data_IF_008450374934
#
_entry.id   IF_008450374934
#
_cell.length_a   1.000
_cell.length_b   1.000
_cell.length_c   1.000
_cell.angle_alpha   90.00
_cell.angle_beta   90.00
_cell.angle_gamma   90.00
#
_symmetry.space_group_name_H-M   'P 1'
#
loop_
_entity.id
_entity.type
_entity.pdbx_description
1 polymer ?
#
# COMPACT_ATOMS: atom_id res chain seq x y z
N UNK A 1 -0.92 19.85 19.67
CA UNK A 1 -0.54 18.56 19.36
C UNK A 1 -0.51 18.07 18.02
N UNK A 2 0.65 18.05 17.13
CA UNK A 2 0.47 17.57 16.01
C UNK A 2 0.06 16.22 15.64
N UNK A 3 -0.58 15.89 14.74
CA UNK A 3 -1.20 14.88 14.49
C UNK A 3 0.24 13.44 14.33
N UNK A 4 0.13 12.56 15.12
CA UNK A 4 1.21 11.57 15.07
C UNK A 4 0.89 10.71 13.52
N UNK A 5 1.74 10.82 12.76
CA UNK A 5 2.18 9.75 11.82
C UNK A 5 2.79 8.39 11.61
N UNK A 6 1.77 7.51 11.72
CA UNK A 6 3.04 6.29 11.69
C UNK A 6 3.42 5.95 10.14
N UNK A 7 4.67 5.10 10.16
CA UNK A 7 4.79 4.77 8.74
C UNK A 7 4.30 3.16 8.69
N UNK A 8 3.95 2.71 7.70
CA UNK A 8 3.82 1.14 7.24
C UNK A 8 4.03 0.83 6.07
N UNK A 9 3.54 -0.42 5.67
CA UNK A 9 4.14 -0.96 4.35
C UNK A 9 2.79 -1.98 4.45
N UNK A 10 2.78 -2.37 2.77
CA UNK A 10 1.65 -2.83 2.32
C UNK A 10 2.25 -3.76 1.48
N UNK A 11 2.10 -5.46 1.50
CA UNK A 11 2.60 -6.30 0.77
C UNK A 11 1.38 -6.71 -0.35
N UNK A 12 1.74 -6.58 -2.06
CA UNK A 12 0.56 -6.70 -2.44
C UNK A 12 1.12 -8.25 -3.01
N UNK A 13 0.04 -9.25 -3.15
CA UNK A 13 0.30 -10.54 -3.55
C UNK A 13 -0.10 -10.75 -4.94
N UNK A 14 0.22 -11.79 -5.95
CA UNK A 14 0.53 -11.94 -6.85
C UNK A 14 0.23 -11.04 -8.30
N UNK A 15 0.86 -10.10 -8.35
CA UNK A 15 1.10 -9.43 -9.36
C UNK A 15 2.51 -9.53 -9.76
N UNK A 16 2.48 -8.71 -10.95
CA UNK A 16 4.15 -9.07 -11.96
C UNK A 16 3.93 -10.87 -12.33
N UNK A 17 3.80 -11.80 -11.90
CA UNK A 17 4.23 -13.37 -11.80
C UNK A 17 3.46 -13.64 -13.26
N UNK A 18 4.97 -14.11 -13.60
CA UNK A 18 4.74 -15.07 -14.56
C UNK A 18 3.85 -14.44 -15.96
N UNK A 19 4.06 -12.82 -16.14
CA UNK A 19 3.93 -11.95 -17.22
C UNK A 19 2.71 -11.72 -17.67
N UNK A 20 1.75 -11.86 -16.09
CA UNK A 20 0.14 -11.91 -15.76
C UNK A 20 0.39 -10.36 -15.15
N UNK A 21 -0.45 -9.63 -14.73
CA UNK A 21 -0.78 -8.52 -14.60
C UNK A 21 0.08 -7.89 -13.96
N UNK A 22 0.92 -7.45 -15.42
CA UNK A 22 1.84 -6.19 -15.16
C UNK A 22 1.69 -4.61 -15.07
N UNK A 23 2.55 -4.45 -14.31
CA UNK A 23 2.32 -2.48 -13.42
C UNK A 23 3.62 -1.97 -13.68
N UNK A 24 4.01 -1.04 -13.52
CA UNK A 24 5.35 -0.08 -13.41
C UNK A 24 5.08 0.35 -12.03
N UNK A 25 6.07 0.87 -11.61
CA UNK A 25 6.58 1.44 -10.09
C UNK A 25 5.75 2.83 -10.08
N UNK A 26 5.92 3.23 -11.18
CA UNK A 26 5.29 4.58 -11.75
C UNK A 26 3.70 4.65 -11.90
N UNK A 27 3.04 4.15 -12.56
CA UNK A 27 1.52 3.15 -12.67
C UNK A 27 0.88 3.04 -11.12
N UNK A 28 1.74 1.80 -10.17
CA UNK A 28 1.34 1.91 -9.30
C UNK A 28 1.40 2.43 -8.35
N UNK A 29 1.88 3.91 -8.07
CA UNK A 29 2.07 4.92 -7.42
C UNK A 29 0.80 5.85 -8.15
N UNK A 30 1.04 6.06 -9.00
CA UNK A 30 -0.39 6.75 -9.36
C UNK A 30 -1.60 6.43 -9.47
N UNK A 31 -1.84 5.01 -9.20
CA UNK A 31 -3.27 4.71 -8.64
C UNK A 31 -3.60 4.72 -7.25
N UNK A 32 -1.87 4.36 -6.16
CA UNK A 32 -2.09 4.43 -4.94
C UNK A 32 -2.40 5.53 -4.46
N UNK A 33 -1.84 6.83 -5.32
CA UNK A 33 -2.20 8.41 -5.06
C UNK A 33 -3.52 8.86 -4.57
N UNK A 34 -4.64 7.57 -5.52
CA UNK A 34 -6.14 8.20 -5.41
C UNK A 34 -6.45 7.96 -4.22
N UNK A 35 -6.04 7.26 -3.34
CA UNK A 35 -6.44 6.64 -2.03
C UNK A 35 -5.96 8.33 -0.63
N UNK A 36 -5.34 8.80 -1.26
CA UNK A 36 -4.67 9.61 0.33
C UNK A 36 -5.81 10.55 0.55
N UNK A 37 -5.70 10.74 1.27
CA UNK A 37 -6.48 12.06 2.09
C UNK A 37 -5.55 12.63 3.31
N UNK A 38 -6.53 13.53 4.21
CA UNK A 38 -5.70 14.45 5.56
C UNK A 38 -5.26 13.27 6.38
N UNK A 39 -5.28 11.95 6.34
CA UNK A 39 -4.90 10.83 7.14
C UNK A 39 -4.11 9.71 6.70
N UNK A 40 -3.86 9.90 5.14
CA UNK A 40 -3.15 8.74 4.67
C UNK A 40 -2.35 9.45 3.29
N UNK A 41 -1.21 9.08 3.58
CA UNK A 41 -0.43 9.50 2.38
C UNK A 41 0.82 7.94 1.71
N UNK A 42 1.03 8.16 0.62
CA UNK A 42 1.57 7.36 0.24
C UNK A 42 2.92 7.81 -0.59
N UNK A 43 4.27 7.09 0.01
CA UNK A 43 5.35 7.51 0.11
C UNK A 43 6.18 7.38 -1.33
N UNK A 44 5.94 5.99 -1.38
CA UNK A 44 6.85 5.44 -2.56
C UNK A 44 6.93 4.03 -2.72
N UNK A 45 6.90 3.43 -3.95
CA UNK A 45 6.57 1.79 -4.24
C UNK A 45 8.31 1.66 -4.03
N UNK A 46 8.56 0.38 -3.38
CA UNK A 46 9.36 -0.39 -3.62
C UNK A 46 9.27 -1.84 -4.66
N UNK A 47 10.32 -1.83 -5.58
CA UNK A 47 9.94 -2.91 -6.61
C UNK A 47 8.79 -2.72 -7.38
N UNK A 48 7.52 -3.76 -7.08
CA UNK A 48 6.03 -3.51 -7.56
C UNK A 48 4.62 -3.56 -6.49
N UNK A 49 5.43 -4.14 -5.54
CA UNK A 49 4.46 -5.13 -4.58
C UNK A 49 4.40 -4.46 -3.21
N UNK A 50 5.46 -3.30 -3.04
CA UNK A 50 5.21 -3.18 -1.86
C UNK A 50 5.18 -1.52 -1.33
N UNK A 51 4.17 -1.12 -0.81
CA UNK A 51 3.75 0.39 -0.69
C UNK A 51 4.24 0.61 0.09
N UNK A 52 4.88 1.76 0.83
CA UNK A 52 5.75 2.24 1.74
C UNK A 52 4.23 3.62 1.63
N UNK A 53 3.63 3.56 3.49
CA UNK A 53 2.77 4.99 3.30
C UNK A 53 3.02 5.34 4.86
N UNK A 54 2.55 6.46 5.31
CA UNK A 54 2.10 7.51 6.38
C UNK A 54 0.71 7.68 6.66
N UNK A 55 0.07 6.82 7.68
CA UNK A 55 -1.49 7.46 8.51
C UNK A 55 -1.17 7.97 9.91
N UNK A 56 -2.91 8.61 9.88
CA UNK A 56 -2.84 9.41 11.32
C UNK A 56 -4.06 8.81 11.49
N UNK A 57 -4.09 8.80 12.71
CA UNK A 57 -5.68 8.27 13.63
C UNK A 57 -6.24 7.46 12.63
N UNK A 58 -5.64 6.77 11.86
CA UNK A 58 -6.35 5.18 11.20
C UNK A 58 -5.94 4.09 11.03
N UNK A 59 -6.55 2.28 11.20
CA UNK A 59 -6.12 1.72 11.66
C UNK A 59 -5.16 0.65 10.37
N UNK A 60 -4.18 0.20 10.40
CA UNK A 60 -3.34 -0.44 9.71
C UNK A 60 -4.68 -1.16 8.37
N UNK A 61 -5.49 -1.71 9.14
CA UNK A 61 -6.35 -2.82 8.09
C UNK A 61 -6.83 -2.05 7.23
N UNK A 62 -7.54 -0.97 8.03
CA UNK A 62 -8.33 0.06 6.98
C UNK A 62 -7.48 0.84 5.74
N UNK A 63 -6.21 0.46 6.12
CA UNK A 63 -5.16 0.80 4.96
C UNK A 63 -5.29 0.22 3.60
N UNK A 64 -4.86 -1.07 3.93
CA UNK A 64 -4.94 -2.33 3.72
C UNK A 64 -6.34 -2.47 2.71
N UNK A 65 -7.35 -2.84 3.37
CA UNK A 65 -8.64 -2.12 2.79
C UNK A 65 -8.87 -1.46 1.60
N UNK A 66 -8.55 -0.27 1.83
CA UNK A 66 -8.61 0.78 0.89
C UNK A 66 -7.62 0.45 -0.45
N UNK A 67 -5.94 -0.04 -0.40
CA UNK A 67 -5.29 -0.83 -1.47
C UNK A 67 -5.82 -1.77 -1.75
N UNK A 68 -6.40 -2.52 -1.35
CA UNK A 68 -7.04 -3.69 -1.79
C UNK A 68 -8.20 -3.72 -2.93
N UNK A 69 -9.16 -2.42 -2.21
CA UNK A 69 -10.22 -1.97 -3.23
C UNK A 69 -9.17 -1.23 -4.64
N UNK A 70 -8.63 -0.41 -3.84
CA UNK A 70 -7.93 0.33 -5.55
C UNK A 70 -7.67 -0.60 -6.84
N UNK A 71 -6.55 -1.21 -6.28
CA UNK A 71 -5.95 -2.03 -6.53
C UNK A 71 -6.84 -3.10 -7.69
N UNK A 72 -7.66 -4.04 -6.95
CA UNK A 72 -8.67 -5.21 -7.63
C UNK A 72 -9.07 -4.76 -8.71
N UNK A 73 -9.80 -3.09 -8.21
CA UNK A 73 -10.79 -2.28 -9.54
C UNK A 73 -9.70 -2.22 -10.50
N UNK A 74 -8.38 -1.88 -10.17
CA UNK A 74 -7.53 -1.58 -11.77
C UNK A 74 -7.14 -3.04 -11.96
N UNK A 75 -7.12 -3.99 -11.32
CA UNK A 75 -6.53 -5.60 -12.29
C UNK A 75 -8.27 -5.68 -12.53
N UNK A 76 -9.08 -5.84 -12.33
CA UNK A 76 -10.59 -6.39 -12.99
C UNK A 76 -10.50 -8.05 -12.61
N UNK A 77 -9.99 -8.03 -10.66
CA UNK A 77 -9.76 -9.36 -10.37
C UNK A 77 -9.84 -8.93 -8.70
N UNK A 78 -9.64 -10.03 -8.01
CA UNK A 78 -8.93 -9.96 -6.54
C UNK A 78 -8.02 -9.77 -6.60
N UNK A 79 -7.15 -8.31 -6.27
CA UNK A 79 -5.54 -8.56 -5.45
C UNK A 79 -5.45 -8.64 -3.96
N UNK A 80 -4.68 -9.41 -3.23
CA UNK A 80 -5.20 -9.52 -1.57
C UNK A 80 -3.83 -8.80 -1.16
N UNK A 81 -3.68 -8.09 -0.04
CA UNK A 81 -3.06 -7.47 0.57
C UNK A 81 -2.72 -7.82 1.69
N UNK A 82 -1.46 -7.64 2.25
CA UNK A 82 -0.76 -7.62 3.74
C UNK A 82 0.03 -6.53 4.36
N UNK A 83 -1.16 -5.59 5.45
CA UNK A 83 -0.66 -4.83 5.92
C UNK A 83 0.11 -4.49 7.84
N UNK A 84 1.37 -4.12 7.51
CA UNK A 84 2.45 -4.07 8.80
C UNK A 84 2.89 -2.88 8.91
N UNK A 85 3.12 -2.29 10.38
CA UNK A 85 3.43 -1.56 10.81
C UNK A 85 5.16 -1.27 10.27
N UNK A 86 5.68 0.02 10.28
CA UNK A 86 7.28 -0.49 9.55
C UNK A 86 7.90 -0.53 11.21
N UNK A 87 7.38 -0.09 12.40
CA UNK A 87 7.56 -0.86 13.75
C UNK A 87 8.36 -2.45 13.49
N UNK A 88 6.91 -2.87 13.84
CA UNK A 88 7.22 -4.62 13.34
C UNK A 88 8.56 -4.99 12.48
N UNK A 89 8.49 -4.25 11.48
CA UNK A 89 9.35 -4.65 10.03
C UNK A 89 10.77 -4.17 10.79
N UNK A 90 10.73 -3.34 11.52
CA UNK A 90 12.14 -2.41 11.74
C UNK A 90 12.70 -3.39 13.36
N UNK A 91 11.89 -4.46 14.03
CA UNK A 91 11.99 -5.15 14.73
C UNK A 91 12.53 -6.80 14.53
N UNK A 92 12.39 -6.85 13.08
CA UNK A 92 12.75 -8.20 12.76
C UNK A 92 14.15 -7.85 12.09
N UNK A 93 15.11 -7.16 11.91
CA UNK A 93 16.44 -6.79 11.54
C UNK A 93 17.43 -6.19 12.83
#
# INVERSE_FOLDING_TARGET
MGQKWDEGIVFVRGINIYKNARITQKKMLEICKKVENQNLKILRIVNVDNIIFKKSGTHYATVGSKLEKILSSYFGRRIYVTTRSMKTIRSLT
#
